data_IF_981001246825
#
_entry.id   IF_981001246825
#
_cell.length_a   1.000
_cell.length_b   1.000
_cell.length_c   1.000
_cell.angle_alpha   90.00
_cell.angle_beta   90.00
_cell.angle_gamma   90.00
#
_symmetry.space_group_name_H-M   'P 1'
#
loop_
_entity.id
_entity.type
_entity.pdbx_description
1 polymer ?
#
# COMPACT_ATOMS: atom_id res chain seq x y z
N UNK A 1 -13.52 -14.89 -0.31
CA UNK A 1 -12.68 -13.82 -1.43
C UNK A 1 -12.28 -12.74 -0.66
N UNK A 2 -12.84 -11.89 0.10
CA UNK A 2 -12.75 -10.31 0.67
C UNK A 2 -11.20 -10.70 0.95
N UNK A 3 -10.94 -11.46 2.29
CA UNK A 3 -10.03 -12.04 2.89
C UNK A 3 -8.87 -12.27 1.89
N UNK A 4 -8.85 -13.16 0.96
CA UNK A 4 -7.75 -13.20 -0.37
C UNK A 4 -7.85 -11.98 -0.92
N UNK A 5 -8.43 -11.34 -1.17
CA UNK A 5 -8.29 -9.83 -2.24
C UNK A 5 -7.72 -8.64 -1.67
N UNK A 6 -7.58 -9.18 -0.27
CA UNK A 6 -7.17 -7.70 0.63
C UNK A 6 -5.88 -7.89 1.66
N UNK A 7 -5.83 -9.13 2.63
CA UNK A 7 -5.04 -9.66 3.34
C UNK A 7 -3.67 -10.25 2.70
N UNK A 8 -3.57 -11.29 2.10
CA UNK A 8 -2.35 -11.96 1.61
C UNK A 8 -2.24 -11.03 0.72
N UNK A 9 -2.71 -10.62 -0.42
CA UNK A 9 -2.79 -9.95 -1.42
C UNK A 9 -1.75 -8.22 -1.56
N UNK A 10 -2.83 -7.76 -0.42
CA UNK A 10 -1.86 -6.66 0.35
C UNK A 10 -0.71 -6.70 0.44
N UNK A 11 -0.38 -7.93 1.86
CA UNK A 11 0.88 -8.20 1.93
C UNK A 11 2.04 -8.24 1.08
N UNK A 12 1.42 -8.96 0.25
CA UNK A 12 2.26 -9.50 -1.13
C UNK A 12 3.08 -8.23 -1.80
N UNK A 13 2.41 -7.37 -2.09
CA UNK A 13 2.05 -6.12 -3.11
C UNK A 13 3.01 -5.38 -1.85
N UNK A 14 2.51 -4.83 -0.76
CA UNK A 14 3.43 -4.46 0.45
C UNK A 14 5.26 -4.79 0.60
N UNK A 15 5.24 -5.96 0.17
CA UNK A 15 6.67 -6.69 0.67
C UNK A 15 7.32 -5.94 -1.06
N UNK A 16 6.52 -6.26 -1.97
CA UNK A 16 7.09 -6.23 -3.26
C UNK A 16 7.26 -4.66 -3.20
N UNK A 17 6.59 -3.54 -2.87
CA UNK A 17 6.78 -2.40 -2.67
C UNK A 17 8.21 -1.87 -1.80
N UNK A 18 8.41 -2.63 -1.21
CA UNK A 18 9.48 -2.62 -0.26
C UNK A 18 10.88 -3.34 -1.00
N UNK A 19 10.80 -4.00 -1.66
CA UNK A 19 11.94 -4.44 -2.76
C UNK A 19 12.46 -3.19 -3.67
N UNK A 20 11.26 -2.25 -3.85
CA UNK A 20 11.50 -1.21 -4.67
C UNK A 20 12.02 -0.11 -4.11
N UNK A 21 11.84 0.24 -2.81
CA UNK A 21 12.77 0.83 -1.92
C UNK A 21 14.12 0.13 -2.11
N UNK A 22 14.18 -0.93 -1.72
CA UNK A 22 15.85 -1.09 -1.65
C UNK A 22 16.51 -0.98 -3.55
N UNK A 23 16.11 -0.87 -3.97
CA UNK A 23 16.66 -1.07 -5.19
C UNK A 23 16.76 0.85 -5.74
N UNK A 24 15.56 1.49 -5.11
CA UNK A 24 16.11 2.99 -4.97
C UNK A 24 17.00 3.40 -4.09
N UNK A 25 17.23 2.54 -2.35
CA UNK A 25 18.27 2.89 -2.30
C UNK A 25 19.40 2.51 -3.03
N UNK A 26 19.71 1.25 -3.67
CA UNK A 26 21.18 1.22 -4.35
C UNK A 26 21.04 1.86 -5.50
N UNK A 27 20.25 2.52 -6.16
CA UNK A 27 20.49 3.71 -7.30
C UNK A 27 21.05 4.74 -6.84
N UNK A 28 20.16 5.29 -5.70
CA UNK A 28 20.69 6.42 -5.32
C UNK A 28 22.32 6.58 -4.77
N UNK A 29 22.55 5.29 -4.13
CA UNK A 29 23.82 5.05 -3.74
C UNK A 29 24.77 5.27 -5.14
N UNK A 30 24.74 4.44 -6.03
CA UNK A 30 25.34 4.45 -7.42
C UNK A 30 25.69 5.59 -7.88
N UNK A 31 24.39 6.22 -7.91
CA UNK A 31 24.27 7.92 -8.40
C UNK A 31 24.85 8.95 -7.27
N UNK A 32 25.29 8.29 -6.27
CA UNK A 32 26.10 9.33 -5.04
C UNK A 32 25.01 10.58 -4.88
N UNK A 33 23.47 10.27 -4.44
CA UNK A 33 22.18 11.35 -3.97
C UNK A 33 21.66 10.60 -3.05
N UNK A 34 21.31 11.58 -2.28
CA UNK A 34 20.68 11.01 -0.89
C UNK A 34 18.99 10.39 -1.35
N UNK A 35 18.84 9.74 -0.34
CA UNK A 35 17.29 9.13 -0.68
C UNK A 35 16.33 9.67 -0.21
N UNK A 36 16.37 11.09 0.28
CA UNK A 36 15.73 11.88 0.06
C UNK A 36 15.36 12.53 -0.59
N UNK A 37 16.07 12.92 -1.76
CA UNK A 37 15.42 13.55 -3.06
C UNK A 37 14.22 12.49 -4.00
N UNK A 38 14.45 11.47 -3.49
CA UNK A 38 13.80 10.73 -4.53
C UNK A 38 12.08 10.16 -3.39
N UNK A 39 12.39 10.33 -1.92
CA UNK A 39 11.29 10.73 -1.12
C UNK A 39 10.27 11.58 -1.24
N UNK A 40 10.75 12.88 -1.27
CA UNK A 40 10.33 14.01 -2.07
C UNK A 40 10.28 14.27 -3.39
N UNK A 41 10.20 13.21 -4.41
CA UNK A 41 10.14 13.74 -5.80
C UNK A 41 8.65 13.08 -6.23
N UNK A 42 7.88 13.35 -7.11
CA UNK A 42 6.40 13.68 -7.46
C UNK A 42 6.43 13.58 -9.08
N UNK A 43 5.41 13.28 -9.38
CA UNK A 43 4.72 12.95 -11.09
C UNK A 43 4.31 15.07 -11.72
N UNK A 44 3.28 15.26 -10.97
CA UNK A 44 3.12 16.58 -10.97
C UNK A 44 3.35 17.89 -9.54
N UNK A 45 2.95 18.64 -10.03
CA UNK A 45 3.57 19.85 -8.58
C UNK A 45 2.45 19.71 -7.49
N UNK A 46 1.08 19.43 -8.11
CA UNK A 46 -0.11 18.85 -7.10
C UNK A 46 -0.28 17.99 -7.05
N UNK A 47 0.42 17.04 -6.92
CA UNK A 47 0.70 15.39 -6.24
C UNK A 47 1.04 15.45 -5.46
N UNK A 48 0.88 14.51 -4.58
CA UNK A 48 1.85 14.10 -3.54
C UNK A 48 3.01 13.29 -3.70
N UNK A 49 4.25 13.79 -2.96
CA UNK A 49 5.34 12.90 -3.33
C UNK A 49 5.00 12.13 -2.66
N UNK A 50 6.50 10.66 -2.85
CA UNK A 50 6.82 9.36 -2.73
C UNK A 50 6.29 9.13 -1.75
N UNK A 51 6.96 9.80 -0.50
CA UNK A 51 6.84 9.34 0.93
C UNK A 51 5.33 8.92 1.42
N UNK A 52 4.48 10.08 0.56
CA UNK A 52 2.79 10.61 0.61
C UNK A 52 2.39 9.17 -0.07
N UNK A 53 2.79 8.88 -0.67
CA UNK A 53 2.28 8.25 -1.65
C UNK A 53 2.19 6.69 -1.31
N UNK A 54 3.33 6.01 -0.43
CA UNK A 54 3.66 4.92 0.70
C UNK A 54 2.78 4.59 1.72
N UNK A 55 2.86 5.54 2.11
CA UNK A 55 1.72 6.03 3.30
C UNK A 55 0.51 5.81 3.36
N UNK A 56 -0.54 6.29 1.79
CA UNK A 56 -1.66 6.22 1.52
C UNK A 56 -1.79 4.37 1.21
N UNK A 57 -0.56 4.10 0.23
CA UNK A 57 -0.56 2.54 0.38
C UNK A 57 -1.34 1.86 1.89
N UNK A 58 -0.13 2.24 2.90
CA UNK A 58 -0.14 1.80 4.08
C UNK A 58 -2.11 2.05 4.79
N UNK A 59 -1.77 2.86 4.65
CA UNK A 59 -3.48 3.15 5.15
C UNK A 59 -4.54 2.75 4.21
N UNK A 60 -4.26 2.75 2.74
CA UNK A 60 -5.77 2.05 2.50
C UNK A 60 -5.75 0.93 2.58
N UNK A 61 -4.53 -0.22 3.00
CA UNK A 61 -5.10 -1.33 3.50
C UNK A 61 -4.96 -1.99 4.31
N UNK A 62 -4.43 -1.36 5.59
CA UNK A 62 -4.50 -1.39 7.11
C UNK A 62 -5.94 -0.80 7.25
N UNK A 63 -6.77 0.59 6.42
CA UNK A 63 -7.95 0.96 6.66
C UNK A 63 -8.88 0.45 6.02
N UNK A 64 -8.68 -0.27 5.43
CA UNK A 64 -9.90 -0.60 3.94
C UNK A 64 -9.91 -2.31 5.28
N UNK A 65 -8.89 -3.19 5.74
CA UNK A 65 -9.52 -4.06 6.27
C UNK A 65 -9.82 -4.04 7.87
N UNK A 66 -9.27 -2.70 8.46
CA UNK A 66 -10.09 -2.31 9.55
C UNK A 66 -11.63 -2.17 9.58
N UNK A 67 -12.15 -1.55 8.58
CA UNK A 67 -13.21 -0.78 8.01
C UNK A 67 -14.09 -2.17 7.89
N UNK A 68 -13.87 -2.98 6.79
CA UNK A 68 -14.27 -4.47 6.71
C UNK A 68 -14.72 -5.16 7.96
N UNK A 69 -14.01 -5.31 8.91
CA UNK A 69 -13.43 -6.51 10.12
C UNK A 69 -14.52 -5.73 11.35
N UNK A 70 -14.22 -4.42 10.98
CA UNK A 70 -14.88 -3.82 12.61
C UNK A 70 -13.61 -3.78 13.48
N UNK A 71 -12.47 -4.78 13.28
CA UNK A 71 -11.10 -4.09 14.17
C UNK A 71 -10.77 -3.45 14.08
N UNK A 72 -10.09 -2.47 14.83
CA UNK A 72 -9.07 -1.25 14.71
C UNK A 72 -7.40 -1.75 14.13
N UNK A 73 -7.50 -0.59 13.72
CA UNK A 73 -6.00 -0.65 13.36
C UNK A 73 -4.86 0.53 13.79
N UNK A 74 -3.55 0.20 13.87
CA UNK A 74 -2.82 0.97 14.40
C UNK A 74 -2.93 2.77 13.56
N UNK A 75 -2.85 3.49 14.42
CA UNK A 75 -2.77 4.87 13.97
C UNK A 75 -1.25 5.26 13.63
N UNK A 76 -0.72 6.04 12.49
CA UNK A 76 0.28 6.48 12.12
C UNK A 76 0.06 8.05 12.11
N UNK A 77 1.52 9.12 12.62
CA UNK A 77 1.39 10.19 12.61
C UNK A 77 1.57 10.93 11.51
N UNK A 78 1.96 9.91 10.04
CA UNK A 78 2.62 10.31 8.69
C UNK A 78 4.06 11.37 8.76
N UNK A 79 5.09 11.12 10.25
CA UNK A 79 5.78 11.75 10.23
C UNK A 79 6.85 11.46 9.59
N UNK A 80 6.85 10.27 8.92
CA UNK A 80 8.49 9.21 8.47
C UNK A 80 8.97 10.49 7.41
N UNK A 81 10.35 10.59 7.29
CA UNK A 81 11.35 11.42 6.66
C UNK A 81 11.99 10.69 5.52
N UNK A 82 12.28 9.59 6.81
CA UNK A 82 14.00 8.45 6.11
C UNK A 82 12.98 7.27 5.66
N UNK A 83 14.26 6.95 4.81
CA UNK A 83 13.59 5.66 4.48
C UNK A 83 13.18 4.63 5.77
N UNK A 84 13.70 4.42 6.17
CA UNK A 84 14.24 3.38 7.88
C UNK A 84 12.92 3.52 8.19
N UNK A 85 12.08 5.01 8.53
CA UNK A 85 10.72 5.03 8.72
C UNK A 85 9.64 4.61 7.84
N UNK A 86 10.14 4.65 6.08
CA UNK A 86 8.92 4.42 5.47
C UNK A 86 8.95 3.03 5.39
N UNK A 87 9.84 2.25 5.59
CA UNK A 87 10.16 0.87 5.87
C UNK A 87 9.80 -0.11 6.98
N UNK A 88 9.44 0.60 7.74
CA UNK A 88 9.18 0.69 9.55
C UNK A 88 7.62 0.54 9.40
N UNK A 89 6.96 1.33 8.42
CA UNK A 89 5.18 1.63 8.41
C UNK A 89 4.98 0.49 7.53
N UNK A 90 5.94 0.16 6.70
CA UNK A 90 5.09 -0.68 5.66
C UNK A 90 5.32 -2.03 6.59
N UNK A 91 5.86 -2.80 7.15
CA UNK A 91 6.60 -3.87 7.95
C UNK A 91 5.40 -3.61 9.28
N UNK A 92 4.94 -2.26 10.12
CA UNK A 92 3.72 -2.29 10.66
C UNK A 92 2.52 -2.34 10.15
N UNK A 93 2.61 -2.45 8.65
CA UNK A 93 1.17 -2.67 8.11
C UNK A 93 1.26 -4.08 7.92
N UNK A 94 2.58 -4.69 7.27
CA UNK A 94 2.26 -6.37 6.88
C UNK A 94 1.47 -7.00 8.29
N UNK A 95 2.53 -6.49 9.55
CA UNK A 95 2.40 -7.36 10.90
C UNK A 95 1.05 -7.30 11.23
N UNK A 96 0.42 -6.10 10.98
CA UNK A 96 -1.02 -5.77 11.11
C UNK A 96 -1.76 -6.72 10.63
N UNK A 97 -1.84 -6.49 8.83
CA UNK A 97 -3.00 -7.29 8.00
C UNK A 97 -2.27 -9.17 8.57
N UNK A 98 -1.01 -9.57 8.63
CA UNK A 98 -0.63 -10.93 9.23
C UNK A 98 -2.02 -11.40 10.55
N UNK A 99 -1.96 -10.53 11.48
CA UNK A 99 -2.42 -10.71 12.46
C UNK A 99 -4.30 -11.35 12.51
N UNK A 100 -4.67 -10.95 10.97
CA UNK A 100 -6.30 -11.40 10.19
C UNK A 100 -5.74 -12.52 10.13
N UNK A 101 -7.74 -12.95 10.30
CA UNK A 101 -7.97 -13.80 9.82
C UNK A 101 -9.30 -14.03 8.72
N UNK A 102 -9.28 -15.23 7.81
CA UNK A 102 -10.21 -15.52 7.46
C UNK A 102 -11.59 -15.30 7.98
N UNK A 103 -11.20 -15.74 9.19
CA UNK A 103 -12.77 -15.61 10.09
C UNK A 103 -13.53 -14.43 10.62
N UNK A 104 -12.59 -13.43 10.81
CA UNK A 104 -12.76 -11.49 10.98
C UNK A 104 -13.60 -11.62 9.63
N UNK A 105 -13.45 -11.90 8.45
CA UNK A 105 -14.91 -11.70 7.32
C UNK A 105 -15.36 -11.71 7.05
N UNK A 106 -16.16 -12.63 8.11
CA UNK A 106 -17.63 -13.43 7.91
C UNK A 106 -18.89 -12.67 7.55
N UNK A 107 -18.70 -11.36 7.84
CA UNK A 107 -19.50 -10.33 7.56
C UNK A 107 -19.42 -8.98 6.70
N UNK A 108 -17.98 -9.27 6.65
CA UNK A 108 -17.59 -7.77 5.76
C UNK A 108 -18.12 -7.73 4.28
N UNK A 109 -18.41 -8.88 3.74
CA UNK A 109 -19.27 -8.38 2.38
C UNK A 109 -20.76 -7.14 2.25
N UNK A 110 -21.16 -7.46 3.85
CA UNK A 110 -22.46 -6.79 4.00
C UNK A 110 -22.22 -5.83 5.01
N UNK A 111 -21.14 -5.39 5.80
CA UNK A 111 -20.99 -4.21 6.32
C UNK A 111 -21.39 -3.63 5.72
N UNK A 112 -22.29 -2.30 6.59
CA UNK A 112 -22.05 -1.31 6.03
C UNK A 112 -20.97 -0.26 6.17
N UNK A 113 -20.36 0.46 5.65
CA UNK A 113 -19.11 0.78 5.76
C UNK A 113 -19.28 2.49 5.05
N UNK A 114 -18.97 3.52 5.85
CA UNK A 114 -18.78 5.04 5.98
C UNK A 114 -17.68 5.79 6.47
N UNK A 115 -17.67 6.69 5.60
CA UNK A 115 -16.42 7.38 6.25
C UNK A 115 -16.64 9.04 6.48
N UNK A 116 -16.01 10.30 7.35
CA UNK A 116 -16.51 11.12 7.62
C UNK A 116 -16.32 12.09 6.15
N UNK A 117 -15.73 11.81 4.93
CA UNK A 117 -15.76 12.11 3.68
C UNK A 117 -16.95 12.32 3.02
N UNK A 118 -17.47 11.16 3.00
CA UNK A 118 -19.01 10.89 2.48
C UNK A 118 -20.29 11.39 2.53
N UNK A 119 -20.32 12.21 4.05
CA UNK A 119 -21.54 12.88 4.37
C UNK A 119 -22.39 12.10 4.55
N UNK A 120 -22.12 10.78 5.27
CA UNK A 120 -23.42 10.55 6.05
C UNK A 120 -23.60 9.20 5.04
N UNK A 121 -23.29 9.10 3.22
CA UNK A 121 -23.45 7.92 2.27
C UNK A 121 -22.84 6.56 2.90
N UNK A 122 -23.76 5.51 2.70
CA UNK A 122 -22.78 4.20 2.70
C UNK A 122 -22.30 3.74 1.43
N UNK A 123 -21.55 2.67 1.65
CA UNK A 123 -21.11 1.41 0.99
C UNK A 123 -21.13 -0.06 1.06
N UNK A 124 -21.45 -0.60 1.12
CA UNK A 124 -21.63 -2.13 1.79
C UNK A 124 -20.19 -2.58 1.59
N UNK A 125 -19.56 -3.33 2.30
CA UNK A 125 -18.28 -3.57 2.33
C UNK A 125 -17.57 -4.69 1.24
N UNK A 126 -19.08 -5.55 0.31
CA UNK A 126 -18.53 -5.27 -1.06
C UNK A 126 -18.02 -4.27 -1.90
N UNK A 127 -19.40 -3.52 -1.96
CA UNK A 127 -18.75 -2.27 -2.90
C UNK A 127 -17.82 -1.45 -2.46
N UNK A 128 -17.67 -1.44 -0.98
CA UNK A 128 -16.17 -0.68 -0.84
C UNK A 128 -14.96 -1.15 -1.42
N UNK A 129 -14.92 -2.64 -0.92
CA UNK A 129 -13.33 -3.72 -1.73
C UNK A 129 -13.42 -3.05 -2.82
N UNK A 130 -13.88 -3.35 -3.75
CA UNK A 130 -14.24 -3.87 -5.11
C UNK A 130 -14.13 -2.17 -5.88
N UNK A 131 -14.70 -1.25 -5.30
CA UNK A 131 -15.24 0.22 -6.00
C UNK A 131 -14.16 1.05 -5.39
N UNK A 132 -13.55 1.07 -4.20
CA UNK A 132 -12.66 1.76 -3.62
C UNK A 132 -11.61 1.37 -2.84
N UNK A 133 -11.17 0.04 -2.04
CA UNK A 133 -9.89 -0.27 -0.88
C UNK A 133 -9.17 -0.59 -2.67
N UNK A 134 -9.76 -1.80 -3.59
CA UNK A 134 -8.49 -2.64 -4.17
C UNK A 134 -7.98 -1.13 -5.09
N UNK A 135 -9.14 -0.28 -6.25
CA UNK A 135 -8.93 0.80 -6.75
C UNK A 135 -7.78 1.65 -5.95
N UNK A 136 -7.78 2.72 -5.50
CA UNK A 136 -7.05 2.94 -4.63
C UNK A 136 -5.63 2.34 -4.26
N UNK A 137 -5.48 1.32 -3.44
CA UNK A 137 -4.32 0.34 -3.31
C UNK A 137 -3.49 0.40 -4.51
N UNK A 138 -3.84 0.05 -5.35
CA UNK A 138 -3.30 -0.13 -6.41
C UNK A 138 -2.66 1.27 -7.39
N UNK A 139 -3.82 2.29 -7.50
CA UNK A 139 -3.62 2.96 -7.62
C UNK A 139 -1.72 4.27 -6.93
N UNK A 140 -1.93 3.82 -5.90
CA UNK A 140 -0.72 4.33 -4.96
C UNK A 140 0.65 3.94 -5.25
N UNK A 141 0.38 2.48 -5.02
CA UNK A 141 0.98 1.57 -5.41
C UNK A 141 2.18 1.72 -6.91
N UNK A 142 1.09 1.61 -7.74
CA UNK A 142 1.63 1.91 -9.02
C UNK A 142 2.65 3.99 -9.13
N UNK A 143 1.86 4.34 -8.42
CA UNK A 143 2.40 5.80 -8.76
C UNK A 143 3.44 6.41 -8.24
N UNK A 144 3.53 5.26 -6.36
CA UNK A 144 4.87 5.15 -6.07
C UNK A 144 6.10 4.32 -7.14
N UNK A 145 6.13 3.24 -7.57
CA UNK A 145 6.36 2.78 -8.62
C UNK A 145 6.90 3.71 -9.82
N UNK A 146 6.10 4.24 -9.99
CA UNK A 146 5.94 5.47 -11.45
C UNK A 146 7.04 6.67 -10.96
N UNK A 147 7.32 7.10 -9.52
CA UNK A 147 7.62 8.13 -9.47
C UNK A 147 9.31 7.77 -9.23
N UNK A 148 9.37 6.22 -8.60
CA UNK A 148 11.05 5.90 -8.87
C UNK A 148 11.74 6.11 -9.95
N UNK A 149 10.57 5.12 -10.84
CA UNK A 149 11.26 4.31 -12.35
C UNK A 149 11.30 6.02 -13.25
N UNK A 150 10.64 6.98 -12.89
CA UNK A 150 10.76 8.09 -13.82
C UNK A 150 12.19 8.91 -13.47
N UNK A 151 12.78 8.77 -12.15
CA UNK A 151 13.66 9.28 -11.59
C UNK A 151 14.84 8.39 -12.03
N UNK A 152 14.52 7.30 -12.94
CA UNK A 152 15.96 6.50 -13.31
C UNK A 152 16.14 5.07 -12.24
N UNK A 153 15.66 4.79 -11.02
CA UNK A 153 15.27 3.80 -10.44
C UNK A 153 15.24 2.64 -11.65
N UNK A 154 16.00 1.67 -11.38
CA UNK A 154 15.99 0.18 -12.58
C UNK A 154 14.65 -0.67 -11.79
N UNK A 155 13.22 -0.43 -12.02
CA UNK A 155 12.41 -1.35 -11.43
C UNK A 155 11.46 -1.56 -13.09
N UNK A 156 11.29 -2.64 -12.56
CA UNK A 156 10.50 -3.45 -13.82
C UNK A 156 9.02 -3.71 -13.41
N UNK A 157 7.94 -4.39 -14.53
CA UNK A 157 7.03 -5.40 -14.23
C UNK A 157 7.18 -6.31 -13.20
N UNK A 158 8.08 -7.26 -13.41
CA UNK A 158 8.59 -8.53 -12.29
C UNK A 158 8.51 -7.88 -10.84
N UNK A 159 9.22 -6.86 -10.82
CA UNK A 159 9.34 -6.25 -9.61
C UNK A 159 8.36 -5.55 -8.74
N UNK A 160 7.08 -5.27 -10.02
CA UNK A 160 5.77 -4.63 -9.43
C UNK A 160 4.99 -6.02 -9.31
N UNK A 161 5.12 -7.32 -9.96
CA UNK A 161 3.91 -8.39 -9.73
C UNK A 161 4.42 -9.15 -8.36
N UNK A 162 5.87 -9.39 -8.21
CA UNK A 162 6.95 -10.12 -7.47
C UNK A 162 6.27 -11.52 -8.18
N UNK A 163 6.77 -12.94 -7.51
CA UNK A 163 6.69 -13.84 -6.97
C UNK A 163 5.45 -14.19 -7.60
N UNK A 164 5.51 -15.13 -8.92
CA UNK A 164 4.13 -15.90 -9.84
C UNK A 164 4.03 -17.29 -8.84
N UNK A 165 2.86 -17.76 -8.21
CA UNK A 165 2.28 -19.30 -7.89
C UNK A 165 2.47 -20.11 -9.00
N UNK A 166 3.50 -20.43 -10.14
CA UNK A 166 3.11 -21.11 -11.63
C UNK A 166 2.82 -22.68 -10.86
N UNK A 167 2.40 -23.20 -11.62
CA UNK A 167 1.96 -25.12 -11.29
C UNK A 167 2.89 -25.59 -12.22
N UNK A 168 3.45 -26.74 -11.75
CA UNK A 168 4.15 -27.24 -12.62
C UNK A 168 3.03 -28.40 -13.58
N UNK A 169 2.56 -28.85 -14.88
CA UNK A 169 1.75 -29.49 -15.16
C UNK A 169 1.85 -30.65 -14.71
#
# INVERSE_FOLDING_TARGET
MIFELTVPQFIKTLKNLNGFLDKAAGYADSKKFEMDVLLNSRLAPDQFPLTRQIQIVCDTAKLGVSRLTGKSAPVNDDTEKTLAEVKARIQGTIAYLESMKPEDFKNAATATITTPRWEGKTLTGNDYVIHHVIPNFYFHVTTAYAIMRHNGVDLGKKDFLGEIPYKLP
#
